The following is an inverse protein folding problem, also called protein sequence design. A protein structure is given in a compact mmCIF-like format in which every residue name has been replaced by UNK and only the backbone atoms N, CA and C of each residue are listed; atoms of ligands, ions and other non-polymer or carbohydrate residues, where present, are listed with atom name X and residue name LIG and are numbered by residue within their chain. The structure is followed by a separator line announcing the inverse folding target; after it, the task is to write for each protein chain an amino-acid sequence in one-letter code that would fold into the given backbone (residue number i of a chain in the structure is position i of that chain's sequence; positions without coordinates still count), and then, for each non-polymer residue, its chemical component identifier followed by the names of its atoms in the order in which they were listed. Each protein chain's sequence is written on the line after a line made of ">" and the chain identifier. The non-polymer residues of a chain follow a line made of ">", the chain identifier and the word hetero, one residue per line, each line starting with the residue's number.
data_IF_654576686791
#
_entry.id   IF_654576686791
#
_cell.length_a   1.000
_cell.length_b   1.000
_cell.length_c   1.000
_cell.angle_alpha   90.00
_cell.angle_beta   90.00
_cell.angle_gamma   90.00
#
_symmetry.space_group_name_H-M   'P 1'
#
loop_
_entity.id
_entity.type
_entity.pdbx_description
1 polymer ?
#
# COMPACT_ATOMS: atom_id res chain seq x y z
N UNK A 1 -24.94 0.28 -17.71
CA UNK A 1 -24.09 -0.74 -19.07
C UNK A 1 -22.70 -0.88 -18.03
N UNK A 2 -22.86 -2.18 -17.37
CA UNK A 2 -21.99 -2.84 -16.90
C UNK A 2 -21.09 -3.28 -17.43
N UNK A 3 -19.67 -2.63 -17.41
CA UNK A 3 -18.07 -3.24 -17.52
C UNK A 3 -17.95 -4.73 -16.87
N UNK A 4 -18.03 -5.52 -17.94
CA UNK A 4 -17.01 -6.72 -17.20
C UNK A 4 -16.16 -6.60 -16.76
N UNK A 5 -15.53 -6.84 -15.58
CA UNK A 5 -14.46 -6.65 -14.73
C UNK A 5 -13.62 -8.22 -15.63
N UNK A 6 -12.02 -7.20 -16.30
CA UNK A 6 -11.34 -8.27 -16.98
C UNK A 6 -10.70 -9.76 -16.38
N UNK A 7 -11.46 -10.53 -16.59
CA UNK A 7 -11.01 -11.82 -15.95
C UNK A 7 -9.09 -12.32 -16.33
N UNK A 8 -8.59 -12.31 -15.15
CA UNK A 8 -7.03 -12.78 -15.19
C UNK A 8 -6.88 -14.08 -14.20
N UNK A 9 -8.01 -14.85 -14.16
CA UNK A 9 -7.86 -15.87 -13.67
C UNK A 9 -6.38 -17.00 -14.39
N UNK A 10 -6.56 -17.17 -15.22
CA UNK A 10 -5.98 -17.77 -16.35
C UNK A 10 -4.24 -17.37 -16.72
N UNK A 11 -4.15 -15.75 -15.78
CA UNK A 11 -2.97 -15.63 -16.24
C UNK A 11 -2.05 -16.05 -15.24
N UNK A 12 -0.62 -16.22 -15.03
CA UNK A 12 0.65 -16.02 -14.04
C UNK A 12 1.09 -15.25 -13.58
N UNK A 13 1.80 -15.53 -12.09
CA UNK A 13 2.20 -14.25 -11.43
C UNK A 13 2.74 -13.73 -12.13
N UNK A 14 4.00 -14.09 -12.71
CA UNK A 14 4.34 -13.08 -13.57
C UNK A 14 4.11 -12.53 -15.17
N UNK A 15 3.22 -13.09 -15.36
CA UNK A 15 1.93 -12.01 -16.17
C UNK A 15 0.98 -11.07 -15.95
N UNK A 16 0.91 -11.32 -14.44
CA UNK A 16 -0.06 -9.93 -13.30
C UNK A 16 1.66 -9.05 -12.97
N UNK A 17 2.32 -9.38 -12.84
CA UNK A 17 3.66 -8.13 -12.23
C UNK A 17 3.46 -7.65 -13.55
N UNK A 18 4.33 -8.19 -14.74
CA UNK A 18 4.64 -7.64 -16.05
C UNK A 18 3.40 -6.45 -16.39
N UNK A 19 1.98 -7.33 -16.89
CA UNK A 19 0.61 -6.11 -16.70
C UNK A 19 0.92 -4.73 -15.58
N UNK A 20 0.79 -5.20 -14.58
CA UNK A 20 1.12 -3.92 -13.48
C UNK A 20 2.68 -3.15 -13.79
N UNK A 21 3.31 -4.01 -14.05
CA UNK A 21 4.55 -2.93 -14.21
C UNK A 21 4.59 -1.96 -15.37
N UNK A 22 3.90 -2.51 -16.47
CA UNK A 22 3.75 -2.01 -17.77
C UNK A 22 3.09 -0.50 -17.89
N UNK A 23 1.80 -1.04 -16.71
CA UNK A 23 0.87 0.42 -16.84
C UNK A 23 1.40 1.13 -15.33
N UNK A 24 2.13 0.43 -14.81
CA UNK A 24 2.69 1.68 -13.76
C UNK A 24 3.97 2.85 -14.59
N UNK A 25 4.99 2.18 -15.63
CA UNK A 25 5.65 2.97 -16.17
C UNK A 25 4.93 3.89 -17.04
N UNK A 26 3.84 3.40 -17.77
CA UNK A 26 2.61 4.28 -18.42
C UNK A 26 1.97 5.46 -17.85
N UNK A 27 2.21 5.51 -16.74
CA UNK A 27 1.34 6.64 -15.53
C UNK A 27 -0.19 6.08 -15.49
N UNK A 28 -0.92 4.84 -15.64
CA UNK A 28 -1.61 4.32 -16.05
C UNK A 28 -2.32 2.92 -15.08
N UNK A 29 -2.10 3.26 -13.78
CA UNK A 29 -2.47 2.16 -12.77
C UNK A 29 -3.91 2.35 -12.69
N UNK A 30 -4.40 3.45 -12.88
CA UNK A 30 -6.07 3.60 -12.75
C UNK A 30 -6.63 2.81 -13.76
N UNK A 31 -6.26 2.29 -14.98
CA UNK A 31 -6.76 1.65 -16.16
C UNK A 31 -7.50 0.57 -16.09
N UNK A 32 -8.82 0.12 -16.10
CA UNK A 32 -9.24 -1.41 -15.61
C UNK A 32 -8.81 -1.95 -15.56
N UNK A 33 -8.06 -2.75 -16.37
CA UNK A 33 -7.64 -3.81 -16.72
C UNK A 33 -5.90 -3.77 -15.40
N UNK A 34 -5.10 -2.25 -15.19
CA UNK A 34 -4.46 -2.86 -14.48
C UNK A 34 -4.77 -2.49 -12.63
N UNK A 35 -6.27 -2.03 -12.21
CA UNK A 35 -7.26 -2.52 -11.07
C UNK A 35 -7.07 -3.91 -10.97
N UNK A 36 -8.16 -4.41 -12.00
CA UNK A 36 -7.89 -5.96 -11.76
C UNK A 36 -6.83 -6.86 -11.58
N UNK A 37 -5.97 -6.45 -12.17
CA UNK A 37 -4.24 -6.95 -11.46
C UNK A 37 -3.88 -6.93 -10.77
N UNK A 38 -3.60 -5.55 -10.58
CA UNK A 38 -3.44 -5.36 -8.62
C UNK A 38 -4.44 -6.18 -7.50
N UNK A 39 -5.52 -6.02 -7.91
CA UNK A 39 -6.39 -6.67 -6.94
C UNK A 39 -6.19 -8.72 -6.71
N UNK A 40 -6.20 -9.00 -8.52
CA UNK A 40 -5.75 -10.36 -8.38
C UNK A 40 -4.36 -10.61 -8.13
N UNK A 41 -3.64 -9.78 -7.81
CA UNK A 41 -1.83 -9.94 -7.36
C UNK A 41 -2.45 -9.82 -5.73
N UNK A 42 -2.70 -9.17 -4.89
CA UNK A 42 -3.44 -8.76 -3.68
C UNK A 42 -3.69 -10.59 -3.68
N UNK A 43 -4.73 -10.74 -3.96
CA UNK A 43 -6.12 -12.32 -3.87
C UNK A 43 -4.73 -13.06 -3.65
N UNK A 44 -3.76 -13.70 -4.48
CA UNK A 44 -3.35 -14.25 -4.65
C UNK A 44 -1.75 -14.21 -3.69
N UNK A 45 -1.77 -13.20 -3.10
CA UNK A 45 -0.37 -13.28 -2.07
C UNK A 45 -0.51 -14.37 -0.67
N UNK A 46 0.38 -15.31 -1.15
CA UNK A 46 0.12 -16.21 0.07
C UNK A 46 1.41 -15.45 1.23
N UNK A 47 2.28 -14.86 0.71
CA UNK A 47 3.12 -14.67 1.59
C UNK A 47 3.30 -13.13 2.78
N UNK A 48 2.17 -12.49 2.30
CA UNK A 48 1.17 -11.34 2.99
C UNK A 48 0.19 -11.50 2.73
N UNK A 49 -0.92 -11.89 3.78
CA UNK A 49 -2.40 -11.05 3.55
C UNK A 49 -2.68 -9.80 3.69
N UNK A 50 -3.12 -9.84 2.50
CA UNK A 50 -3.23 -8.32 2.07
C UNK A 50 -4.72 -7.45 2.51
N UNK A 51 -5.76 -9.15 2.61
CA UNK A 51 -6.82 -7.94 3.11
C UNK A 51 -6.68 -7.65 4.82
N UNK A 52 -5.96 -8.68 5.50
CA UNK A 52 -5.70 -8.32 6.75
C UNK A 52 -4.98 -7.28 6.90
N UNK A 53 -3.73 -7.25 6.47
CA UNK A 53 -2.57 -6.37 6.40
C UNK A 53 -3.26 -4.70 6.01
N UNK A 54 -4.04 -4.75 5.14
CA UNK A 54 -4.92 -3.44 4.51
C UNK A 54 -6.07 -2.96 5.90
N UNK A 55 -6.68 -4.24 6.35
CA UNK A 55 -7.63 -3.29 7.57
C UNK A 55 -7.11 -2.97 8.47
N UNK A 56 -6.14 -3.90 8.85
CA UNK A 56 -4.95 -3.22 10.00
C UNK A 56 -4.61 -1.49 9.71
N UNK A 57 -3.91 -1.41 8.58
CA UNK A 57 -4.10 0.31 8.27
C UNK A 57 -5.24 0.87 8.23
N UNK A 58 -6.16 0.48 7.96
CA UNK A 58 -7.82 1.23 8.31
C UNK A 58 -7.86 1.53 9.34
N UNK A 59 -8.12 0.65 10.14
CA UNK A 59 -8.24 0.65 11.73
C UNK A 59 -7.23 1.33 12.09
N UNK A 60 -6.28 1.06 11.97
CA UNK A 60 -5.13 2.19 12.48
C UNK A 60 -5.50 4.11 12.04
N UNK A 61 -5.91 4.29 11.04
CA UNK A 61 -6.34 5.35 10.23
C UNK A 61 -7.39 5.93 11.05
N UNK A 62 -8.82 4.86 11.25
CA UNK A 62 -9.70 5.41 12.19
C UNK A 62 -9.51 5.50 13.66
N UNK A 63 -8.46 5.27 14.31
CA UNK A 63 -8.01 5.17 15.41
C UNK A 63 -6.88 6.77 15.06
N UNK A 64 -6.63 7.37 14.22
CA UNK A 64 -5.78 8.31 13.63
C UNK A 64 -4.13 7.80 14.70
N UNK A 65 -3.82 6.77 14.55
CA UNK A 65 -2.50 5.90 14.66
C UNK A 65 -1.58 5.77 14.09
N UNK A 66 -0.55 5.74 14.40
CA UNK A 66 0.89 5.09 13.36
C UNK A 66 1.31 3.84 13.73
N UNK A 67 1.45 3.54 12.94
CA UNK A 67 1.89 2.38 13.04
C UNK A 67 3.24 2.06 12.62
N UNK A 68 4.26 0.64 13.45
CA UNK A 68 5.28 -0.08 12.81
C UNK A 68 5.29 -1.00 11.99
N UNK A 69 6.33 -1.58 11.48
CA UNK A 69 6.67 -2.23 10.60
C UNK A 69 7.08 -4.02 11.22
N UNK A 70 6.45 -3.97 12.62
CA UNK A 70 6.58 -5.43 13.30
C UNK A 70 5.04 -5.38 13.34
N UNK A 71 4.35 -4.40 13.51
CA UNK A 71 2.81 -4.75 13.88
C UNK A 71 1.94 -4.83 12.28
N UNK A 72 2.72 -4.40 11.26
CA UNK A 72 2.02 -4.47 9.88
C UNK A 72 2.24 -5.85 9.29
N UNK A 73 3.23 -6.28 9.78
CA UNK A 73 4.30 -7.98 9.70
C UNK A 73 2.95 -8.60 10.41
N UNK A 74 2.90 -8.64 11.27
CA UNK A 74 2.47 -9.22 12.18
C UNK A 74 0.92 -9.30 11.75
N UNK A 75 0.35 -8.18 11.68
CA UNK A 75 -1.20 -8.09 10.78
C UNK A 75 -1.59 -8.63 9.49
N UNK A 76 -0.12 -8.86 8.74
CA UNK A 76 0.21 -9.35 7.37
C UNK A 76 0.26 -10.60 7.21
N UNK A 77 0.48 -11.50 8.58
CA UNK A 77 0.64 -12.90 8.95
C UNK A 77 2.28 -13.18 8.37
N UNK A 78 3.13 -12.04 8.03
CA UNK A 78 4.80 -12.64 8.09
C UNK A 78 5.39 -12.61 9.23
N UNK A 79 4.73 -12.27 10.40
CA UNK A 79 5.81 -12.83 11.85
C UNK A 79 3.92 -13.54 12.63
N UNK A 80 4.68 -13.89 13.37
CA UNK A 80 3.35 -14.21 14.40
C UNK A 80 3.97 -13.82 16.11
N UNK A 81 3.01 -13.26 16.71
CA UNK A 81 2.62 -12.64 18.19
C UNK A 81 3.80 -13.36 19.05
N UNK A 82 4.78 -12.88 19.16
CA UNK A 82 5.94 -13.12 20.01
C UNK A 82 7.24 -13.15 19.61
N UNK A 83 7.49 -13.24 18.18
CA UNK A 83 8.70 -13.61 17.63
C UNK A 83 9.62 -12.39 17.11
N UNK A 84 10.95 -13.18 17.44
CA UNK A 84 11.81 -12.04 17.40
C UNK A 84 12.05 -11.26 16.27
N UNK A 85 11.58 -9.92 15.97
CA UNK A 85 11.71 -9.13 14.73
C UNK A 85 13.40 -8.78 14.38
N UNK A 86 13.63 -9.05 12.88
CA UNK A 86 15.07 -8.55 12.75
C UNK A 86 14.92 -7.88 11.65
N UNK A 87 15.66 -6.75 11.36
CA UNK A 87 15.42 -5.53 10.31
C UNK A 87 15.08 -6.26 8.78
N UNK A 88 15.87 -7.29 8.31
CA UNK A 88 15.15 -8.07 7.11
C UNK A 88 13.91 -8.28 6.84
N UNK A 89 13.12 -8.61 7.99
CA UNK A 89 11.63 -8.87 7.80
C UNK A 89 11.16 -7.43 7.57
N UNK A 90 11.37 -6.56 7.33
CA UNK A 90 10.64 -5.57 6.57
C UNK A 90 10.90 -5.32 4.99
N UNK A 91 11.89 -6.06 4.58
CA UNK A 91 11.84 -6.62 3.08
C UNK A 91 10.49 -7.54 2.49
N UNK A 92 10.56 -8.26 3.86
CA UNK A 92 9.53 -8.96 3.14
C UNK A 92 7.50 -8.55 3.06
N UNK A 93 7.79 -7.68 3.78
CA UNK A 93 6.39 -6.60 3.45
C UNK A 93 6.33 -6.08 1.92
N UNK A 94 5.55 -6.17 1.42
CA UNK A 94 5.15 -6.03 0.26
C UNK A 94 4.58 -3.94 -0.42
N UNK A 95 5.22 -3.22 0.18
CA UNK A 95 5.25 -1.94 0.08
C UNK A 95 4.59 -1.29 -0.52
N UNK A 96 5.40 -1.61 -1.96
CA UNK A 96 4.70 -0.98 -3.03
C UNK A 96 3.77 -1.66 -3.83
N UNK A 97 3.39 -2.53 -3.09
CA UNK A 97 1.89 -3.52 -3.91
C UNK A 97 0.80 -3.00 -2.80
N UNK A 98 1.24 -2.56 -1.37
CA UNK A 98 -0.03 -2.18 -0.85
C UNK A 98 -0.22 -0.39 -0.97
N UNK A 99 0.88 -0.12 -1.58
CA UNK A 99 0.75 1.44 -2.62
C UNK A 99 -0.12 1.31 -3.53
N UNK A 100 0.30 0.17 -4.87
CA UNK A 100 -0.49 0.00 -5.65
C UNK A 100 -2.14 -0.54 -5.44
N UNK A 101 -2.31 -1.02 -4.51
CA UNK A 101 -3.58 -1.26 -3.84
C UNK A 101 -4.42 -0.16 -3.42
N UNK A 102 -3.68 0.56 -2.39
CA UNK A 102 -4.83 1.75 -2.17
C UNK A 102 -4.76 2.70 -2.94
N UNK A 103 -3.79 3.00 -4.56
CA UNK A 103 -4.24 3.42 -5.13
C UNK A 103 -5.03 3.24 -6.28
N UNK A 104 -5.15 2.26 -6.64
CA UNK A 104 -6.35 1.45 -7.27
C UNK A 104 -7.71 1.11 -6.85
N UNK A 105 -7.86 1.52 -5.36
CA UNK A 105 -8.89 1.65 -4.97
C UNK A 105 -9.88 2.98 -4.06
N UNK A 106 -8.63 3.89 -4.50
CA UNK A 106 -9.18 5.54 -4.44
C UNK A 106 -8.69 5.71 -2.60
N UNK A 107 -8.03 4.71 -2.69
CA UNK A 107 -7.67 5.34 -0.80
C UNK A 107 -6.63 6.35 -1.07
N UNK A 108 -6.12 7.19 -0.08
CA UNK A 108 -5.07 7.32 0.24
C UNK A 108 -3.80 6.95 0.78
N UNK A 109 -2.36 7.48 0.38
CA UNK A 109 -1.22 6.63 0.18
C UNK A 109 -0.98 6.39 1.65
N UNK A 110 -2.02 5.16 2.31
CA UNK A 110 -1.81 4.52 3.63
C UNK A 110 -0.53 4.37 4.19
N UNK A 111 0.09 3.69 3.56
CA UNK A 111 1.52 3.81 3.95
C UNK A 111 2.30 4.63 4.38
N UNK A 112 1.44 6.00 4.78
CA UNK A 112 2.05 6.98 5.27
C UNK A 112 1.48 7.14 6.63
N UNK A 113 0.83 6.49 7.25
CA UNK A 113 0.99 5.53 8.50
C UNK A 113 2.12 5.31 9.11
N UNK A 114 3.34 4.29 8.67
CA UNK A 114 4.16 3.86 8.81
C UNK A 114 5.60 4.41 9.31
N UNK A 115 5.64 4.25 10.50
CA UNK A 115 6.90 4.83 11.06
C UNK A 115 7.52 4.15 12.01
N UNK A 116 8.92 4.79 12.69
CA UNK A 116 9.73 4.10 13.51
C UNK A 116 8.76 4.31 14.98
N UNK A 117 9.47 3.58 16.07
CA UNK A 117 9.13 4.03 17.34
C UNK A 117 9.36 4.94 18.30
N UNK A 118 10.85 5.58 17.33
CA UNK A 118 11.33 7.37 17.23
C UNK A 118 10.49 8.39 16.32
N UNK A 119 9.38 8.08 15.70
CA UNK A 119 8.71 8.64 14.51
C UNK A 119 9.28 8.45 13.40
N UNK A 120 9.13 9.61 12.38
CA UNK A 120 9.37 9.76 11.07
C UNK A 120 10.41 9.53 10.66
N UNK A 121 11.23 8.85 9.89
CA UNK A 121 12.65 8.35 9.58
C UNK A 121 12.69 8.95 8.07
N UNK A 122 14.52 9.81 7.75
CA UNK A 122 14.71 9.55 6.19
C UNK A 122 14.80 8.69 5.35
N UNK A 123 14.62 7.25 6.51
CA UNK A 123 14.60 6.08 5.51
C UNK A 123 13.20 5.13 5.34
N UNK A 124 12.01 5.77 6.53
CA UNK A 124 11.05 5.92 6.04
C UNK A 124 10.32 6.89 4.96
N UNK A 125 10.58 8.05 5.10
CA UNK A 125 10.78 9.22 3.98
C UNK A 125 10.71 8.68 2.47
N UNK A 126 12.16 8.12 2.30
CA UNK A 126 12.41 7.73 0.86
C UNK A 126 11.83 6.24 0.40
N UNK A 127 11.48 5.31 1.57
CA UNK A 127 10.68 4.15 1.60
C UNK A 127 9.12 4.73 0.64
N UNK A 128 8.91 5.38 1.43
CA UNK A 128 7.74 6.12 1.19
C UNK A 128 7.46 6.85 -0.28
N UNK A 129 8.62 7.68 -0.64
CA UNK A 129 8.94 8.46 -1.90
C UNK A 129 9.08 7.36 -3.03
N UNK A 130 9.85 6.41 -2.81
CA UNK A 130 10.13 4.81 -4.03
C UNK A 130 8.63 4.80 -3.86
N UNK A 131 7.90 4.30 -3.56
CA UNK A 131 6.82 3.45 -3.38
C UNK A 131 5.44 4.34 -4.25
N UNK A 132 5.58 5.68 -3.60
CA UNK A 132 4.97 7.15 -4.78
C UNK A 132 5.61 6.87 -6.26
N UNK A 133 6.61 6.82 -6.70
CA UNK A 133 7.51 7.21 -7.57
C UNK A 133 7.12 5.99 -8.32
N UNK A 134 7.32 4.72 -8.18
CA UNK A 134 7.08 3.48 -8.40
C UNK A 134 5.30 3.36 -8.98
N UNK A 135 4.53 3.66 -7.74
CA UNK A 135 2.85 3.59 -8.14
C UNK A 135 2.38 4.90 -9.57
N UNK A 136 3.37 5.95 -9.29
CA UNK A 136 2.93 6.77 -10.21
C UNK A 136 2.76 8.62 -9.70
N UNK A 137 2.45 7.85 -8.60
CA UNK A 137 2.05 8.83 -7.67
C UNK A 137 2.85 10.18 -7.56
N UNK A 138 2.79 11.57 -7.94
CA UNK A 138 3.45 12.50 -7.76
C UNK A 138 3.16 13.33 -6.51
N UNK A 139 4.37 14.19 -6.17
CA UNK A 139 4.46 15.12 -5.28
C UNK A 139 3.51 16.23 -5.85
N UNK A 140 2.75 17.09 -5.14
CA UNK A 140 2.25 18.58 -5.43
C UNK A 140 3.48 19.40 -5.86
N UNK A 141 4.08 20.65 -6.76
CA UNK A 141 4.62 21.27 -6.91
C UNK A 141 5.22 22.23 -5.63
N UNK A 142 6.71 22.24 -5.23
CA UNK A 142 7.00 22.98 -4.00
C UNK A 142 6.90 21.86 -2.83
N UNK A 143 6.15 20.83 -2.62
CA UNK A 143 5.68 20.21 -1.58
C UNK A 143 7.11 19.11 -1.14
N UNK A 144 7.53 19.34 -0.04
CA UNK A 144 8.57 18.47 0.33
C UNK A 144 8.18 16.93 0.82
N UNK A 145 9.35 15.73 0.55
CA UNK A 145 8.32 14.42 0.65
C UNK A 145 8.28 14.31 2.49
N UNK A 146 8.37 14.72 3.32
CA UNK A 146 8.00 15.05 4.48
C UNK A 146 6.45 15.34 4.61
N UNK A 147 6.19 16.56 3.92
CA UNK A 147 5.09 17.56 3.97
C UNK A 147 4.34 16.70 3.05
N UNK A 148 4.25 16.09 2.42
CA UNK A 148 3.61 14.75 1.12
C UNK A 148 3.26 14.06 2.31
N UNK A 149 4.08 13.46 3.13
CA UNK A 149 3.83 12.14 4.01
C UNK A 149 2.91 12.83 4.92
N UNK A 150 3.21 13.78 5.54
CA UNK A 150 2.06 14.29 7.06
C UNK A 150 0.97 14.34 6.26
N UNK A 151 0.41 14.74 5.02
CA UNK A 151 -0.81 15.13 4.38
C UNK A 151 -1.24 14.53 3.72
N UNK A 152 -0.94 13.00 3.47
CA UNK A 152 -0.95 11.84 3.06
C UNK A 152 -1.70 11.10 4.50
N UNK A 153 -0.76 11.18 5.53
CA UNK A 153 -1.51 10.64 6.89
C UNK A 153 -2.69 10.99 7.57
N UNK A 154 -2.94 12.38 7.13
CA UNK A 154 -4.04 13.78 7.55
C UNK A 154 -5.16 13.03 6.94
N UNK A 155 -5.17 12.75 5.55
CA UNK A 155 -5.55 12.49 4.61
C UNK A 155 -6.20 11.09 4.81
N UNK A 156 -5.85 10.14 5.62
CA UNK A 156 -5.70 8.88 5.81
C UNK A 156 -6.94 8.94 6.68
N UNK A 157 -6.45 9.41 7.83
CA UNK A 157 -7.70 9.54 9.13
C UNK A 157 -8.59 9.97 9.04
N UNK A 158 -8.92 11.15 8.14
CA UNK A 158 -9.86 11.95 7.58
C UNK A 158 -10.80 10.89 6.51
N UNK A 159 -10.18 10.00 5.96
CA UNK A 159 -10.83 9.21 4.67
C UNK A 159 -11.51 8.18 5.43
N UNK A 160 -10.68 7.95 6.63
CA UNK A 160 -11.11 6.68 7.53
C UNK A 160 -11.92 6.80 8.05
N UNK A 161 -12.37 8.36 8.69
CA UNK A 161 -13.89 8.68 9.58
C UNK A 161 -14.50 9.21 8.73
N UNK A 162 -14.70 9.30 7.36
CA UNK A 162 -15.59 9.75 6.92
C UNK A 162 -16.76 8.47 6.30
N UNK A 163 -16.55 7.24 6.77
CA UNK A 163 -17.52 5.70 6.50
C UNK A 163 -17.25 5.48 4.79
N UNK A 164 -16.11 6.23 4.23
CA UNK A 164 -15.85 6.00 2.63
C UNK A 164 -14.52 5.36 2.62
N UNK A 165 -14.48 4.59 4.02
CA UNK A 165 -13.54 3.66 4.32
C UNK A 165 -14.27 1.91 4.24
N UNK A 166 -13.30 1.11 3.43
CA UNK A 166 -14.35 -0.29 3.10
C UNK A 166 -14.30 -1.22 4.12
#
# INVERSE_FOLDING_TARGET
>A
MTREEPDLTSKTDQQLRNLIENHRRAGKLDAPLAKAAVAEQARRNKAFDFKAGIEFLVEAARKRQAVNYRQLAEAGGILRPGDPWRQHMTQKIPLSQIADYAHTHGMPAITALIETQGGVTDSILSGFQKGLDETGIRLPVGMTIRDFYLSERERAFDWASSGSAP
#
